data_IF_292257111749
#
_entry.id   IF_292257111749
#
_cell.length_a   1.000
_cell.length_b   1.000
_cell.length_c   1.000
_cell.angle_alpha   90.00
_cell.angle_beta   90.00
_cell.angle_gamma   90.00
#
_symmetry.space_group_name_H-M   'P 1'
#
loop_
_entity.id
_entity.type
_entity.pdbx_description
1 polymer ?
#
# COMPACT_ATOMS: atom_id res chain seq x y z
N UNK A 1 -2.56 4.13 17.35
CA UNK A 1 -1.78 3.79 15.95
C UNK A 1 -2.54 2.68 15.55
N UNK A 2 -3.28 1.50 15.83
CA UNK A 2 -3.60 0.76 15.28
C UNK A 2 -5.13 1.28 13.98
N UNK A 3 -6.16 2.38 14.55
CA UNK A 3 -7.26 2.44 13.77
C UNK A 3 -6.84 3.78 12.47
N UNK A 4 -5.46 4.44 13.08
CA UNK A 4 -4.61 5.54 12.09
C UNK A 4 -4.22 4.80 10.69
N UNK A 5 -3.65 3.61 10.94
CA UNK A 5 -3.16 2.62 9.95
C UNK A 5 -4.41 2.46 8.93
N UNK A 6 -5.67 1.70 9.52
CA UNK A 6 -7.09 1.90 8.71
C UNK A 6 -7.23 2.93 8.19
N UNK A 7 -7.33 4.23 9.16
CA UNK A 7 -7.94 5.19 8.42
C UNK A 7 -7.17 5.73 7.12
N UNK A 8 -5.89 5.72 6.88
CA UNK A 8 -5.22 6.17 5.87
C UNK A 8 -5.61 5.30 4.04
N UNK A 9 -5.72 4.41 4.53
CA UNK A 9 -6.66 3.46 3.45
C UNK A 9 -7.02 4.58 2.28
N UNK A 10 -8.05 5.39 2.64
CA UNK A 10 -9.22 5.94 1.45
C UNK A 10 -8.45 6.79 0.84
N UNK A 11 -7.21 7.71 1.59
CA UNK A 11 -6.24 8.51 1.15
C UNK A 11 -5.39 8.24 0.15
N UNK A 12 -4.72 6.99 0.82
CA UNK A 12 -4.09 6.00 -0.31
C UNK A 12 -4.54 5.63 -1.63
N UNK A 13 -5.86 4.67 -1.07
CA UNK A 13 -6.72 4.57 -2.29
C UNK A 13 -6.77 5.87 -3.49
N UNK A 14 -7.45 6.74 -3.27
CA UNK A 14 -7.30 8.17 -4.18
C UNK A 14 -5.92 8.14 -4.98
N UNK A 15 -4.98 7.72 -4.15
CA UNK A 15 -3.64 8.58 -4.88
C UNK A 15 -3.40 7.49 -6.06
N UNK A 16 -3.35 6.13 -5.60
CA UNK A 16 -3.34 4.95 -6.05
C UNK A 16 -4.43 4.62 -7.86
N UNK A 17 -5.47 5.08 -7.74
CA UNK A 17 -6.17 4.62 -8.23
C UNK A 17 -6.62 6.40 -9.11
N UNK A 18 -5.66 7.25 -8.79
CA UNK A 18 -5.99 8.38 -9.54
C UNK A 18 -5.78 8.41 -11.66
N UNK A 19 -6.85 8.56 -11.76
CA UNK A 19 -6.91 8.60 -14.17
C UNK A 19 -5.37 9.06 -14.42
N UNK A 20 -3.95 9.86 -13.93
CA UNK A 20 -3.51 10.36 -14.40
C UNK A 20 -1.67 10.05 -13.48
N UNK A 21 -1.22 9.14 -14.08
CA UNK A 21 0.38 8.66 -13.59
C UNK A 21 0.84 10.13 -12.44
N UNK A 22 0.93 10.26 -11.29
CA UNK A 22 1.65 11.24 -10.97
C UNK A 22 3.25 11.13 -10.76
N UNK A 23 3.67 10.64 -11.23
CA UNK A 23 5.01 10.59 -11.63
C UNK A 23 5.43 10.52 -12.71
N UNK A 24 5.58 11.75 -13.56
CA UNK A 24 6.87 11.74 -14.95
C UNK A 24 7.35 10.69 -15.65
N UNK A 25 8.34 10.03 -14.41
CA UNK A 25 9.47 8.85 -15.19
C UNK A 25 8.35 7.62 -15.53
N UNK A 26 7.33 7.30 -15.14
CA UNK A 26 6.39 6.28 -16.09
C UNK A 26 6.44 6.61 -17.17
N UNK A 27 6.07 7.71 -17.59
CA UNK A 27 6.02 8.13 -18.83
C UNK A 27 6.80 8.48 -19.80
N UNK A 28 7.57 8.44 -19.18
CA UNK A 28 9.20 8.40 -20.19
C UNK A 28 9.71 6.92 -20.12
N UNK A 29 9.52 6.04 -19.43
CA UNK A 29 10.15 4.63 -19.35
C UNK A 29 9.76 3.58 -20.50
N UNK A 30 10.66 3.35 -21.10
CA UNK A 30 10.69 2.22 -22.11
C UNK A 30 10.10 1.30 -21.47
N UNK A 31 9.31 0.68 -22.55
CA UNK A 31 7.85 0.19 -22.42
C UNK A 31 8.61 -1.81 -22.63
N UNK A 32 8.34 -2.50 -21.61
CA UNK A 32 8.55 -3.51 -21.70
C UNK A 32 7.59 -4.93 -21.34
N UNK A 33 6.41 -4.97 -21.44
CA UNK A 33 5.32 -4.88 -21.26
C UNK A 33 4.37 -4.19 -22.24
N UNK A 34 3.01 -5.08 -21.93
CA UNK A 34 2.10 -4.48 -22.58
C UNK A 34 1.17 -3.65 -21.61
N UNK A 35 1.60 -3.12 -20.61
CA UNK A 35 0.97 -1.86 -19.66
C UNK A 35 0.96 -1.06 -20.12
N UNK A 36 0.18 -0.04 -19.75
CA UNK A 36 0.29 1.57 -19.58
C UNK A 36 0.88 2.09 -19.04
N UNK A 37 1.13 3.40 -18.51
CA UNK A 37 1.76 3.93 -17.55
C UNK A 37 1.74 3.95 -16.35
N UNK A 38 0.38 4.26 -16.19
CA UNK A 38 -0.78 4.35 -15.00
C UNK A 38 -0.96 2.95 -14.78
N UNK A 39 -1.27 1.84 -15.65
CA UNK A 39 -1.29 0.78 -14.84
C UNK A 39 0.00 -0.02 -14.13
N UNK A 40 1.04 0.53 -14.64
CA UNK A 40 2.19 0.36 -13.85
C UNK A 40 2.58 0.49 -13.28
N UNK A 41 2.53 2.12 -12.52
CA UNK A 41 2.39 2.84 -11.45
C UNK A 41 1.03 2.20 -10.47
N UNK A 42 0.36 2.08 -10.85
CA UNK A 42 -0.98 1.64 -9.80
C UNK A 42 -0.71 0.21 -9.73
N UNK A 43 0.03 -0.70 -10.19
CA UNK A 43 0.48 -2.29 -10.04
C UNK A 43 1.48 -1.74 -8.94
N UNK A 44 2.52 -1.15 -9.19
CA UNK A 44 3.93 -0.93 -8.16
C UNK A 44 3.14 0.21 -6.76
N UNK A 45 2.35 0.77 -6.83
CA UNK A 45 1.83 1.51 -6.06
C UNK A 45 1.05 0.58 -5.11
N UNK A 46 -0.05 -0.32 -5.46
CA UNK A 46 -0.80 -1.51 -4.61
C UNK A 46 0.07 -2.51 -3.93
N UNK A 47 0.63 -3.15 -4.96
CA UNK A 47 2.25 -3.93 -4.35
C UNK A 47 3.06 -3.00 -2.84
N UNK A 48 3.64 -2.25 -3.08
CA UNK A 48 4.16 -1.67 -2.27
C UNK A 48 3.30 -1.30 -0.97
N UNK A 49 2.06 -0.64 -0.88
CA UNK A 49 0.92 -0.34 0.13
C UNK A 49 -0.17 -1.50 0.85
N UNK A 50 -0.27 -2.87 -0.08
CA UNK A 50 -0.87 -3.67 0.20
C UNK A 50 0.04 -4.74 1.43
N UNK A 51 1.66 -5.13 0.76
CA UNK A 51 2.55 -5.37 1.36
C UNK A 51 2.62 -5.04 3.02
N UNK A 52 3.46 -3.45 2.96
CA UNK A 52 3.17 -2.91 3.90
C UNK A 52 1.97 -3.20 5.16
N UNK A 53 1.21 -2.84 4.72
CA UNK A 53 -0.43 -2.64 5.22
C UNK A 53 -0.37 -4.22 6.21
N UNK A 54 -0.48 -5.15 5.28
CA UNK A 54 -0.57 -6.98 5.71
C UNK A 54 0.55 -7.03 6.75
N UNK A 55 1.63 -6.90 6.59
CA UNK A 55 2.82 -6.99 7.51
C UNK A 55 2.72 -6.15 8.67
N UNK A 56 2.42 -5.11 8.48
CA UNK A 56 2.59 -3.49 10.02
C UNK A 56 1.56 -4.06 10.63
N UNK A 57 -0.42 -4.51 10.08
CA UNK A 57 -1.49 -4.70 10.56
C UNK A 57 -0.98 -6.60 11.34
N UNK A 58 -0.55 -7.41 10.60
CA UNK A 58 -0.10 -8.49 11.17
C UNK A 58 0.85 -8.28 12.75
N UNK A 59 1.62 -7.72 12.49
CA UNK A 59 2.61 -7.61 13.50
C UNK A 59 1.95 -6.64 14.56
N UNK A 60 1.98 -6.02 14.53
CA UNK A 60 0.33 -4.99 15.28
C UNK A 60 -0.32 -6.36 16.58
N UNK A 61 -1.12 -6.63 15.51
CA UNK A 61 -1.89 -8.07 15.68
C UNK A 61 -1.46 -8.81 16.70
N UNK A 62 -0.07 -9.28 16.73
CA UNK A 62 0.72 -10.84 17.50
C UNK A 62 0.82 -10.08 18.33
N UNK A 63 1.58 -8.72 18.25
CA UNK A 63 2.13 -7.92 19.28
C UNK A 63 0.89 -7.56 20.69
N UNK A 64 0.00 -7.50 20.15
CA UNK A 64 -1.07 -7.07 21.37
C UNK A 64 -1.87 -8.38 21.56
N UNK A 65 -1.97 -9.51 20.97
CA UNK A 65 -2.26 -10.93 21.49
C UNK A 65 -1.14 -11.57 22.82
N UNK A 66 0.07 -11.47 21.69
CA UNK A 66 1.45 -11.58 22.66
C UNK A 66 1.44 -11.11 24.59
N UNK A 67 1.33 -9.81 24.21
CA UNK A 67 1.42 -8.94 25.11
C UNK A 67 -0.19 -9.94 26.37
N UNK A 68 -1.02 -9.28 25.75
CA UNK A 68 -2.50 -9.83 25.78
C UNK A 68 -2.49 -11.27 26.88
N UNK A 69 -1.60 -12.02 26.44
CA UNK A 69 -1.47 -13.42 27.20
C UNK A 69 -0.48 -13.87 28.30
N UNK A 70 0.80 -12.72 28.22
CA UNK A 70 1.37 -12.36 29.26
C UNK A 70 0.96 -11.46 30.54
N UNK A 71 0.41 -10.36 30.60
CA UNK A 71 -0.54 -9.88 31.39
C UNK A 71 -1.25 -10.34 32.35
N UNK A 72 -1.99 -11.63 31.50
CA UNK A 72 -2.90 -12.94 31.97
C UNK A 72 -2.81 -13.75 32.61
#
# INVERSE_FOLDING_TARGET
SFALMIADLPLWAALIFAENPIYETYTLAPRITWMTASQDMILGAVIMKAFNEVFSLSTMGWAFFAWYRRDR
#
